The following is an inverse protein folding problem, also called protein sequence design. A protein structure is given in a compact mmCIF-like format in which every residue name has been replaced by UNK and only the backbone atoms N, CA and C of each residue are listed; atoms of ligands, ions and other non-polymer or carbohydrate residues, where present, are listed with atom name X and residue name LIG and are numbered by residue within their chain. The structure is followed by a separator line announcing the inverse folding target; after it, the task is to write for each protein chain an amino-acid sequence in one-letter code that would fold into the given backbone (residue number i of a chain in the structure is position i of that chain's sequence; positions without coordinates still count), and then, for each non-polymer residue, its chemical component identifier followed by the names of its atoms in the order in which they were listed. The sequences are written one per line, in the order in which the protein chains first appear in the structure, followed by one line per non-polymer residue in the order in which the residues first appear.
data_IF_221564650219
#
_entry.id   IF_221564650219
#
_cell.length_a   1.000
_cell.length_b   1.000
_cell.length_c   1.000
_cell.angle_alpha   90.00
_cell.angle_beta   90.00
_cell.angle_gamma   90.00
#
_symmetry.space_group_name_H-M   'P 1'
#
loop_
_entity.id
_entity.type
_entity.pdbx_description
1 polymer ?
#
# COMPACT_ATOMS: atom_id res chain seq x y z
N UNK A 1 11.93 7.87 15.41
CA UNK A 1 11.64 8.69 13.41
C UNK A 1 12.70 7.64 12.76
N UNK A 2 11.87 6.59 11.98
CA UNK A 2 13.50 6.13 10.99
C UNK A 2 13.53 7.29 9.99
N UNK A 3 14.78 7.67 9.86
CA UNK A 3 15.85 8.00 9.10
C UNK A 3 16.28 7.60 7.86
N UNK A 4 15.07 7.27 6.76
CA UNK A 4 15.61 6.90 5.25
C UNK A 4 16.33 8.06 4.94
N UNK A 5 18.15 7.14 4.61
CA UNK A 5 19.01 8.25 4.66
C UNK A 5 19.23 8.75 3.40
N UNK A 6 18.60 9.26 2.90
CA UNK A 6 19.08 10.31 1.80
C UNK A 6 18.79 12.22 1.98
N UNK A 7 19.29 12.93 1.14
CA UNK A 7 18.53 14.26 1.21
C UNK A 7 17.53 14.64 0.94
N UNK A 8 16.87 13.85 0.37
CA UNK A 8 15.72 14.04 0.12
C UNK A 8 14.87 13.57 1.25
N UNK A 9 14.41 14.27 1.80
CA UNK A 9 12.96 14.26 3.07
C UNK A 9 12.05 14.18 2.30
N UNK A 10 11.89 12.42 3.04
CA UNK A 10 10.31 11.71 2.36
C UNK A 10 9.40 12.58 3.30
N UNK A 11 8.90 13.83 2.30
CA UNK A 11 7.23 14.48 3.07
C UNK A 11 6.49 13.56 2.65
N UNK A 12 5.78 12.48 3.45
CA UNK A 12 4.41 12.37 3.34
C UNK A 12 3.64 13.39 3.01
N UNK A 13 3.25 13.76 1.79
CA UNK A 13 1.95 14.39 1.60
C UNK A 13 0.79 14.20 2.04
N UNK A 14 0.80 14.01 3.27
CA UNK A 14 -0.73 13.58 3.83
C UNK A 14 -1.82 14.73 3.48
N UNK A 15 -2.50 14.12 1.67
CA UNK A 15 -3.67 15.75 1.79
C UNK A 15 -4.78 14.66 2.73
N UNK A 16 -5.10 15.57 3.31
CA UNK A 16 -6.30 16.29 4.37
C UNK A 16 -8.00 15.48 3.83
N UNK A 17 -7.41 13.38 3.48
CA UNK A 17 -8.70 13.29 3.27
C UNK A 17 -8.89 12.14 4.30
N UNK A 18 -9.99 12.28 4.95
CA UNK A 18 -10.49 11.81 6.00
C UNK A 18 -10.72 10.54 5.79
N UNK A 19 -10.74 9.81 4.84
CA UNK A 19 -11.35 8.23 4.35
C UNK A 19 -10.54 7.68 3.22
N UNK A 20 -9.16 8.56 2.55
CA UNK A 20 -8.59 7.73 2.07
C UNK A 20 -6.77 8.12 1.96
N UNK A 21 -5.75 8.00 2.42
CA UNK A 21 -4.43 8.42 2.29
C UNK A 21 -3.55 8.11 1.40
N UNK A 22 -3.58 8.81 0.21
CA UNK A 22 -2.23 9.01 -0.64
C UNK A 22 -0.56 9.11 0.47
N UNK A 23 0.29 8.63 -0.21
CA UNK A 23 1.49 8.62 -0.16
C UNK A 23 2.49 8.99 -0.74
N UNK A 24 3.05 9.40 -0.91
CA UNK A 24 4.80 10.07 -2.33
C UNK A 24 5.62 10.41 -1.48
N UNK A 25 6.87 10.14 -2.15
CA UNK A 25 7.45 10.48 -2.10
C UNK A 25 8.17 12.18 -2.38
N UNK A 26 8.91 13.19 -1.46
CA UNK A 26 9.52 14.44 -1.99
C UNK A 26 10.11 14.44 -3.54
N UNK A 27 10.07 15.83 -3.92
CA UNK A 27 10.36 15.56 -5.29
C UNK A 27 9.92 14.82 -6.71
N UNK A 28 10.87 14.67 -7.63
CA UNK A 28 10.43 13.61 -8.60
C UNK A 28 11.26 12.63 -9.22
N UNK A 29 12.27 12.02 -8.14
CA UNK A 29 13.63 10.96 -8.39
C UNK A 29 13.04 9.54 -7.88
N UNK A 30 12.58 9.79 -6.47
CA UNK A 30 12.44 8.97 -5.76
C UNK A 30 11.37 9.10 -4.82
N UNK A 31 10.26 7.77 -4.82
CA UNK A 31 9.77 7.34 -3.84
C UNK A 31 10.35 7.15 -2.46
N UNK A 32 10.84 5.60 -1.91
CA UNK A 32 11.74 5.91 -0.88
C UNK A 32 12.76 4.50 -1.44
N UNK A 33 13.66 5.19 -1.38
CA UNK A 33 15.70 4.41 -2.08
C UNK A 33 15.45 3.51 -1.28
N UNK A 34 14.94 2.79 -0.01
CA UNK A 34 15.52 1.74 0.96
C UNK A 34 15.67 1.88 2.61
N UNK A 35 15.99 1.76 2.98
CA UNK A 35 17.03 2.16 4.88
C UNK A 35 18.34 2.14 4.80
N UNK A 36 18.58 2.98 5.36
CA UNK A 36 20.31 3.75 5.74
C UNK A 36 21.42 2.36 5.33
N UNK A 37 21.77 1.45 5.11
CA UNK A 37 22.87 0.86 4.94
C UNK A 37 24.09 0.72 5.42
N UNK A 38 24.59 2.35 6.32
CA UNK A 38 25.25 2.47 7.34
C UNK A 38 24.91 2.29 8.37
N UNK A 39 23.35 2.34 8.87
CA UNK A 39 22.74 2.34 10.14
C UNK A 39 22.55 0.46 10.08
N UNK A 40 22.50 -0.15 9.10
CA UNK A 40 22.62 -1.68 9.23
C UNK A 40 23.98 -2.29 9.26
N UNK A 41 24.75 -1.61 8.69
CA UNK A 41 26.20 -2.31 8.67
C UNK A 41 27.02 -2.91 9.58
N UNK A 42 26.70 -2.24 10.87
CA UNK A 42 27.13 -2.76 11.79
C UNK A 42 26.05 -3.67 13.11
N UNK A 43 24.89 -4.61 12.20
CA UNK A 43 24.35 -5.01 13.25
C UNK A 43 24.88 -6.15 13.44
N UNK A 44 24.63 -6.66 14.67
CA UNK A 44 24.75 -7.65 15.06
C UNK A 44 23.39 -8.81 14.24
N UNK A 45 23.91 -9.94 14.15
CA UNK A 45 22.63 -10.87 14.58
C UNK A 45 20.99 -10.45 14.67
N UNK A 46 21.14 -10.70 16.17
CA UNK A 46 20.02 -10.23 17.16
C UNK A 46 19.42 -8.70 16.64
N UNK A 47 20.47 -7.59 16.78
CA UNK A 47 19.71 -6.21 16.14
C UNK A 47 19.35 -6.27 14.53
N UNK A 48 20.01 -7.11 13.96
CA UNK A 48 19.46 -7.30 12.33
C UNK A 48 17.89 -7.65 12.51
N UNK A 49 17.21 -9.17 13.28
CA UNK A 49 16.29 -9.37 13.70
C UNK A 49 15.33 -8.04 14.24
N UNK A 50 16.05 -7.76 15.61
CA UNK A 50 15.31 -6.52 16.02
C UNK A 50 14.71 -5.52 14.87
N UNK A 51 15.76 -5.13 14.30
CA UNK A 51 15.43 -4.15 13.01
C UNK A 51 14.33 -4.55 12.07
N UNK A 52 14.82 -5.34 11.40
CA UNK A 52 13.26 -6.38 10.54
C UNK A 52 12.42 -6.49 11.21
N UNK A 53 12.02 -7.23 12.63
CA UNK A 53 10.66 -6.67 13.36
C UNK A 53 10.12 -5.68 13.45
N UNK A 54 10.87 -4.33 13.70
CA UNK A 54 10.73 -2.89 14.00
C UNK A 54 9.99 -2.46 12.54
N UNK A 55 10.77 -2.79 11.46
CA UNK A 55 10.36 -2.02 10.35
C UNK A 55 8.84 -2.97 9.87
N UNK A 56 8.78 -4.08 10.13
CA UNK A 56 8.01 -5.06 9.96
C UNK A 56 6.50 -4.93 10.86
N UNK A 57 6.45 -4.57 12.08
CA UNK A 57 5.52 -3.54 12.84
C UNK A 57 5.15 -2.31 12.13
N UNK A 58 5.97 -1.57 11.82
CA UNK A 58 5.50 -0.21 11.32
C UNK A 58 4.51 -0.13 9.60
N UNK A 59 5.44 -1.63 8.68
CA UNK A 59 4.58 -1.49 7.91
C UNK A 59 3.24 -2.55 7.46
N UNK A 60 3.08 -2.97 8.83
CA UNK A 60 1.98 -3.63 9.91
C UNK A 60 0.90 -2.75 9.48
N UNK A 61 1.71 -1.72 10.21
CA UNK A 61 0.22 -0.88 10.82
C UNK A 61 -0.05 -0.51 9.39
N UNK A 62 0.56 0.09 8.26
CA UNK A 62 -0.04 1.05 7.14
C UNK A 62 -0.79 -0.13 6.72
N UNK A 63 -0.34 -1.38 6.71
CA UNK A 63 -1.82 -2.45 5.77
C UNK A 63 -2.99 -2.54 6.70
N UNK A 64 -2.75 -2.53 8.04
CA UNK A 64 -4.13 -2.82 8.42
C UNK A 64 -4.33 -1.22 9.35
N UNK A 65 -4.10 -0.26 8.57
CA UNK A 65 -4.37 1.34 8.69
C UNK A 65 -5.74 1.59 8.51
N UNK A 66 -6.75 2.29 9.48
CA UNK A 66 -8.20 1.93 9.28
C UNK A 66 -9.06 2.27 7.72
N UNK A 67 -8.70 3.06 7.64
CA UNK A 67 -8.90 4.01 6.30
C UNK A 67 -7.85 3.02 4.93
N UNK A 68 -8.48 3.03 3.73
CA UNK A 68 -7.48 2.61 2.36
C UNK A 68 -6.33 3.62 1.95
N UNK A 69 -4.95 2.76 2.20
CA UNK A 69 -3.51 3.75 1.91
C UNK A 69 -3.43 3.85 0.25
N UNK A 70 -2.66 4.45 -0.51
CA UNK A 70 -2.85 4.78 -1.62
C UNK A 70 -1.19 4.77 -1.84
N UNK A 71 -0.32 4.02 -2.23
CA UNK A 71 0.86 4.20 -3.03
C UNK A 71 1.15 5.36 -4.25
N UNK A 72 1.61 6.25 -4.70
CA UNK A 72 1.33 7.44 -5.55
C UNK A 72 2.95 7.40 -5.59
N UNK A 73 3.73 6.26 -6.41
CA UNK A 73 5.07 5.77 -6.53
C UNK A 73 6.06 7.17 -7.58
N UNK A 74 6.45 7.85 -7.31
CA UNK A 74 6.81 9.26 -8.24
C UNK A 74 8.38 8.70 -8.81
N UNK A 75 8.91 7.62 -8.46
CA UNK A 75 10.13 7.07 -9.14
C UNK A 75 10.86 5.62 -8.57
N UNK A 76 11.99 6.01 -7.88
CA UNK A 76 12.73 4.79 -7.00
C UNK A 76 11.76 4.21 -5.90
N UNK A 77 11.22 2.57 -6.20
CA UNK A 77 10.87 1.99 -4.53
C UNK A 77 11.91 0.72 -4.81
N UNK A 78 12.71 1.18 -3.91
CA UNK A 78 13.84 -0.21 -4.08
C UNK A 78 13.61 -0.28 -2.23
N UNK A 79 14.45 -1.60 -2.35
CA UNK A 79 13.99 -2.45 -1.05
C UNK A 79 13.08 -2.19 0.03
N UNK A 80 13.34 -1.50 1.41
CA UNK A 80 12.20 -1.11 2.03
C UNK A 80 11.26 0.13 1.41
N UNK A 81 11.58 1.01 0.58
CA UNK A 81 10.77 1.57 -0.43
C UNK A 81 9.78 0.84 -1.26
N UNK A 82 9.86 -0.63 -2.02
CA UNK A 82 9.12 -1.58 -2.50
C UNK A 82 8.42 -2.27 -1.48
N UNK A 83 8.67 -2.75 0.13
CA UNK A 83 7.94 -2.76 0.71
C UNK A 83 7.35 -2.08 1.66
N UNK A 84 7.50 -0.76 1.44
CA UNK A 84 6.23 0.24 2.58
C UNK A 84 5.18 0.32 1.05
N UNK A 85 5.93 0.38 -0.51
CA UNK A 85 4.66 0.40 -1.35
C UNK A 85 4.07 -0.89 -1.24
N UNK A 86 4.26 -2.31 -1.22
CA UNK A 86 3.45 -2.86 -1.47
C UNK A 86 2.25 -3.42 -0.08
N UNK A 87 3.22 -2.21 1.22
CA UNK A 87 2.08 -2.22 2.52
C UNK A 87 0.83 -1.56 2.53
N UNK A 88 0.92 -0.73 0.80
CA UNK A 88 -0.31 0.17 0.88
C UNK A 88 -1.57 -0.94 0.42
N UNK A 89 -2.66 -0.23 0.17
CA UNK A 89 -3.75 -0.95 -0.37
C UNK A 89 -3.84 -0.88 -2.01
N UNK A 90 -3.70 -0.17 -2.22
CA UNK A 90 -3.71 0.35 -3.82
C UNK A 90 -2.31 1.02 -4.20
N UNK A 91 -1.41 0.74 -5.24
CA UNK A 91 -0.63 0.93 -5.98
C UNK A 91 -0.63 2.14 -7.03
N UNK A 92 -0.64 3.22 -7.44
CA UNK A 92 0.14 3.43 -8.45
C UNK A 92 1.12 3.92 -8.88
N UNK A 93 2.17 4.66 -9.83
CA UNK A 93 2.81 5.09 -10.11
C UNK A 93 3.27 5.84 -11.64
N UNK A 94 4.33 6.59 -11.53
CA UNK A 94 4.63 7.18 -12.54
C UNK A 94 5.26 6.68 -13.67
N UNK A 95 5.46 6.81 -15.05
CA UNK A 95 5.78 6.05 -15.85
C UNK A 95 7.59 6.01 -15.80
N UNK A 96 8.10 6.59 -14.89
CA UNK A 96 9.97 7.06 -14.96
C UNK A 96 9.87 5.92 -13.30
N UNK A 97 8.82 5.39 -12.65
CA UNK A 97 9.12 4.46 -11.23
C UNK A 97 9.40 2.88 -11.93
N UNK A 98 10.60 3.45 -10.80
CA UNK A 98 11.34 1.37 -11.00
C UNK A 98 11.34 0.90 -9.91
N UNK A 99 11.14 -0.02 -9.20
CA UNK A 99 10.57 -1.49 -8.39
C UNK A 99 11.97 -2.67 -8.22
N UNK A 100 12.53 -2.91 -7.61
CA UNK A 100 13.47 -4.10 -6.77
C UNK A 100 13.54 -3.97 -5.67
N UNK A 101 14.15 -5.17 -5.22
CA UNK A 101 14.86 -5.61 -4.25
C UNK A 101 15.57 -6.08 -4.11
N UNK A 102 16.89 -5.23 -3.73
CA UNK A 102 18.25 -5.23 -4.40
C UNK A 102 19.26 -5.66 -3.12
N UNK A 103 18.35 -6.42 -1.89
CA UNK A 103 18.97 -7.25 -0.54
C UNK A 103 19.82 -8.25 -0.89
N UNK A 104 19.72 -8.95 -1.56
CA UNK A 104 20.31 -9.71 -1.95
C UNK A 104 21.76 -9.56 -2.53
N UNK A 105 21.86 -9.06 -3.01
CA UNK A 105 23.37 -8.15 -3.76
C UNK A 105 24.16 -7.39 -2.77
N UNK A 106 23.78 -6.86 -1.49
CA UNK A 106 24.25 -6.54 0.08
C UNK A 106 24.24 -7.78 0.83
N UNK A 107 24.26 -9.05 0.59
CA UNK A 107 24.18 -10.20 1.22
C UNK A 107 23.43 -10.41 2.79
N UNK A 108 22.45 -10.16 2.68
CA UNK A 108 21.08 -10.02 3.30
C UNK A 108 19.64 -10.06 2.40
N UNK A 109 18.54 -10.12 2.65
CA UNK A 109 17.14 -11.13 2.40
C UNK A 109 16.87 -9.33 2.52
N UNK A 110 15.38 -9.14 1.72
CA UNK A 110 14.19 -8.07 2.22
C UNK A 110 14.02 -8.71 3.43
N UNK A 111 13.85 -7.64 4.71
CA UNK A 111 13.78 -7.21 5.87
C UNK A 111 12.54 -6.55 6.26
N UNK A 112 11.79 -6.43 5.55
CA UNK A 112 10.10 -5.85 6.26
C UNK A 112 9.13 -6.27 5.11
N UNK A 113 9.04 -7.40 5.20
CA UNK A 113 8.49 -8.34 4.33
C UNK A 113 7.95 -8.36 2.56
N UNK A 114 9.25 -7.92 2.14
CA UNK A 114 9.12 -7.99 0.72
C UNK A 114 9.44 -9.44 0.55
N UNK A 115 9.91 -10.15 0.63
CA UNK A 115 9.80 -11.85 0.41
C UNK A 115 8.32 -12.15 0.79
N UNK A 116 7.24 -11.74 1.45
CA UNK A 116 5.65 -12.35 1.78
C UNK A 116 5.21 -11.87 1.17
N UNK A 117 5.24 -10.02 0.95
CA UNK A 117 4.45 -9.50 0.10
C UNK A 117 4.77 -9.71 -1.53
N UNK A 118 5.58 -9.70 -1.57
CA UNK A 118 6.11 -9.51 -3.48
C UNK A 118 5.47 -10.91 -3.77
N UNK A 119 5.72 -12.08 -3.04
CA UNK A 119 4.99 -13.13 -3.63
C UNK A 119 3.83 -13.74 -3.55
N UNK A 120 2.83 -12.56 -2.97
CA UNK A 120 1.55 -12.77 -2.82
C UNK A 120 0.70 -12.02 -3.59
N UNK A 121 1.62 -10.78 -4.19
CA UNK A 121 1.05 -9.78 -5.34
C UNK A 121 1.06 -10.47 -6.65
N UNK A 122 2.06 -10.50 -6.70
CA UNK A 122 2.94 -11.35 -8.22
C UNK A 122 3.35 -12.55 -8.12
N UNK A 123 3.30 -13.57 -9.08
CA UNK A 123 3.57 -14.63 -9.72
C UNK A 123 5.02 -15.25 -8.21
N UNK A 124 4.74 -16.08 -8.02
CA UNK A 124 6.21 -16.43 -6.89
C UNK A 124 7.82 -16.79 -7.83
N UNK A 125 7.44 -17.16 -9.18
CA UNK A 125 8.43 -17.47 -9.93
C UNK A 125 9.40 -15.86 -10.14
N UNK A 126 8.18 -14.70 -10.50
CA UNK A 126 8.96 -13.61 -10.93
C UNK A 126 9.08 -13.13 -9.30
N UNK A 127 8.82 -13.08 -7.98
CA UNK A 127 9.37 -12.54 -7.20
C UNK A 127 11.08 -12.91 -6.96
N UNK A 128 10.56 -14.31 -6.75
CA UNK A 128 12.45 -15.07 -6.63
C UNK A 128 13.09 -14.65 -7.70
N UNK A 129 12.61 -14.42 -9.18
CA UNK A 129 13.29 -13.58 -10.26
C UNK A 129 14.38 -12.18 -9.19
N UNK A 130 13.42 -11.65 -9.45
CA UNK A 130 13.38 -10.13 -8.90
C UNK A 130 14.22 -10.07 -7.61
N UNK A 131 14.03 -10.98 -6.23
CA UNK A 131 14.95 -10.70 -5.26
C UNK A 131 16.34 -11.22 -5.60
N UNK A 132 16.14 -12.99 -5.58
CA UNK A 132 17.51 -13.55 -6.33
C UNK A 132 18.30 -13.08 -6.81
N UNK A 133 18.26 -12.18 -8.22
CA UNK A 133 19.00 -11.21 -9.23
C UNK A 133 19.35 -9.95 -8.90
N UNK A 134 18.32 -9.30 -8.01
CA UNK A 134 18.33 -8.17 -7.68
C UNK A 134 17.90 -7.24 -8.91
N UNK A 135 17.39 -8.15 -9.78
CA UNK A 135 16.62 -6.98 -10.93
C UNK A 135 15.73 -6.11 -10.73
N UNK A 136 15.51 -4.81 -11.09
CA UNK A 136 14.40 -4.03 -11.30
C UNK A 136 13.84 -3.96 -11.97
N UNK A 137 12.49 -3.67 -12.49
CA UNK A 137 11.12 -3.87 -13.12
C UNK A 137 10.97 -2.90 -13.23
N UNK A 138 10.77 -1.87 -14.60
CA UNK A 138 10.32 -0.58 -14.70
C UNK A 138 8.88 -0.39 -14.54
N UNK A 139 7.75 0.76 -14.92
CA UNK A 139 6.61 0.91 -14.23
C UNK A 139 5.59 -0.04 -15.24
N UNK A 140 5.84 -0.54 -16.37
CA UNK A 140 5.19 -1.10 -17.49
C UNK A 140 5.38 -2.48 -17.45
N UNK A 141 6.34 -2.69 -16.66
CA UNK A 141 6.65 -4.54 -16.18
C UNK A 141 5.81 -4.39 -15.04
N UNK A 142 6.15 -3.92 -13.96
CA UNK A 142 5.28 -3.24 -12.75
C UNK A 142 3.51 -4.03 -12.99
N UNK A 143 2.70 -2.89 -13.98
CA UNK A 143 1.62 -3.20 -14.61
C UNK A 143 0.98 -4.32 -14.82
N UNK A 144 2.07 -5.02 -15.76
CA UNK A 144 1.38 -6.19 -16.70
C UNK A 144 1.69 -7.10 -15.52
N UNK A 145 2.53 -7.26 -14.40
CA UNK A 145 2.50 -8.50 -13.22
C UNK A 145 1.70 -8.02 -12.18
N UNK A 146 0.61 -6.98 -12.36
CA UNK A 146 0.22 -6.40 -11.27
C UNK A 146 0.59 -6.09 -9.42
N UNK A 147 1.67 -5.47 -10.36
CA UNK A 147 2.67 -4.98 -8.46
C UNK A 147 2.18 -3.84 -8.73
N UNK A 148 1.63 -2.82 -9.52
CA UNK A 148 1.15 -1.66 -9.76
C UNK A 148 -0.71 -1.27 -10.39
N UNK A 149 -1.56 -1.13 -10.27
CA UNK A 149 -3.22 -0.90 -10.64
C UNK A 149 -3.15 0.02 -11.96
N UNK A 150 -1.89 1.12 -11.46
CA UNK A 150 -2.07 2.57 -13.02
C UNK A 150 -0.75 3.05 -12.79
N UNK A 151 -0.01 3.67 -14.33
CA UNK A 151 0.94 4.03 -14.91
C UNK A 151 -0.11 5.62 -15.44
N UNK A 152 0.93 6.25 -15.05
CA UNK A 152 0.60 7.96 -15.51
C UNK A 152 1.80 8.49 -15.80
N UNK A 153 1.48 9.55 -16.19
CA UNK A 153 3.16 10.64 -16.25
C UNK A 153 3.57 11.06 -15.14
N UNK A 154 4.43 11.32 -15.00
CA UNK A 154 4.98 12.27 -13.72
C UNK A 154 4.06 13.09 -13.24
N UNK A 155 3.89 14.13 -13.82
CA UNK A 155 2.91 15.11 -13.71
C UNK A 155 1.42 15.27 -13.52
N UNK A 156 0.93 13.70 -13.35
CA UNK A 156 -0.31 13.18 -13.55
C UNK A 156 -0.54 12.08 -12.47
N UNK A 157 0.73 11.75 -12.02
CA UNK A 157 0.18 11.09 -10.99
C UNK A 157 -0.46 11.44 -9.56
N UNK A 158 -0.06 12.27 -8.72
CA UNK A 158 -0.32 13.27 -7.60
C UNK A 158 -2.02 13.79 -8.11
N UNK A 159 -2.38 14.17 -9.12
CA UNK A 159 -3.83 14.08 -9.30
C UNK A 159 -4.66 13.27 -9.44
N UNK A 160 -4.31 11.96 -10.25
CA UNK A 160 -4.77 11.43 -10.05
C UNK A 160 -5.14 10.10 -9.20
N UNK A 161 -3.89 10.23 -7.91
CA UNK A 161 -4.48 9.56 -6.42
C UNK A 161 -4.83 10.25 -6.19
N UNK A 162 -4.93 11.92 -5.73
CA UNK A 162 -6.02 12.32 -5.39
C UNK A 162 -7.48 12.60 -5.90
N UNK A 163 -7.56 12.09 -7.03
CA UNK A 163 -8.97 11.95 -7.96
C UNK A 163 -9.49 10.34 -7.46
N UNK A 164 -8.67 9.69 -7.00
CA UNK A 164 -8.53 8.27 -6.77
C UNK A 164 -9.26 8.19 -4.86
N UNK A 165 -8.25 9.07 -4.34
CA UNK A 165 -8.81 8.77 -2.78
C UNK A 165 -10.12 9.92 -2.31
N UNK A 166 -10.22 10.97 -3.50
CA UNK A 166 -11.80 11.61 -3.79
C UNK A 166 -12.96 11.11 -4.19
N UNK A 167 -12.41 9.38 -4.95
CA UNK A 167 -13.48 8.95 -5.39
C UNK A 167 -13.86 7.88 -4.11
N UNK A 168 -13.35 7.70 -3.38
CA UNK A 168 -13.09 6.81 -2.44
C UNK A 168 -13.91 7.04 -1.33
N UNK A 169 -13.17 8.22 -0.96
CA UNK A 169 -13.76 9.31 0.18
C UNK A 169 -15.93 9.67 -0.24
N UNK A 170 -16.26 9.40 -1.29
CA UNK A 170 -17.56 10.37 -2.02
C UNK A 170 -18.44 8.63 -1.30
N UNK A 171 -18.16 7.58 -0.70
CA UNK A 171 -18.58 6.68 -0.24
C UNK A 171 -18.91 6.47 0.86
N UNK A 172 -19.81 5.47 1.91
CA UNK A 172 -19.97 5.53 3.01
C UNK A 172 -18.37 4.64 4.07
N UNK A 173 -17.91 5.92 4.59
CA UNK A 173 -16.50 5.17 5.29
C UNK A 173 -16.71 4.04 5.75
N UNK A 174 -17.45 3.43 6.75
CA UNK A 174 -17.85 2.61 7.73
C UNK A 174 -17.57 0.90 6.46
N UNK A 175 -18.46 1.40 5.70
CA UNK A 175 -18.64 0.46 4.60
C UNK A 175 -17.17 0.30 3.50
N UNK A 176 -16.28 1.34 3.74
CA UNK A 176 -15.24 1.18 3.04
C UNK A 176 -14.05 0.42 3.88
N UNK A 177 -14.23 0.84 5.22
CA UNK A 177 -13.68 -0.04 6.03
C UNK A 177 -14.14 -1.40 6.02
N UNK A 178 -15.01 -1.61 6.46
CA UNK A 178 -15.56 -2.76 6.74
C UNK A 178 -14.70 -3.74 5.02
N UNK A 179 -15.02 -3.56 3.95
CA UNK A 179 -14.40 -4.16 3.16
C UNK A 179 -13.34 -4.07 2.73
N UNK A 180 -12.25 -3.26 3.29
CA UNK A 180 -10.92 -3.26 3.56
C UNK A 180 -10.21 -4.46 4.66
N UNK A 181 -11.14 -4.09 5.64
CA UNK A 181 -10.94 -5.44 6.47
C UNK A 181 -10.85 -7.06 6.19
N UNK A 182 -12.38 -6.96 5.74
CA UNK A 182 -12.64 -8.50 5.31
C UNK A 182 -11.97 -8.84 4.12
N UNK A 183 -11.14 -8.17 3.06
CA UNK A 183 -10.20 -8.57 2.15
C UNK A 183 -8.90 -8.82 3.01
N UNK A 184 -8.42 -7.94 3.89
CA UNK A 184 -6.95 -7.96 4.59
C UNK A 184 -7.09 -9.47 5.59
N UNK A 185 -8.36 -9.64 5.98
CA UNK A 185 -8.33 -10.84 7.24
C UNK A 185 -8.63 -12.33 6.41
N UNK A 186 -9.23 -11.77 5.36
CA UNK A 186 -9.95 -13.30 4.41
C UNK A 186 -8.94 -13.53 3.88
N UNK A 187 -7.67 -12.79 3.34
CA UNK A 187 -6.65 -13.39 2.60
C UNK A 187 -6.01 -14.39 2.88
N UNK A 188 -5.59 -14.59 3.95
CA UNK A 188 -5.40 -15.40 4.96
C UNK A 188 -5.56 -16.74 5.32
N UNK A 189 -7.02 -17.02 5.17
CA UNK A 189 -8.06 -17.84 5.70
C UNK A 189 -8.29 -18.50 4.21
N UNK A 190 -8.73 -19.94 5.12
CA UNK A 190 -9.58 -21.12 3.88
C UNK A 190 -10.74 -20.34 3.30
N UNK A 191 -11.22 -20.70 2.41
CA UNK A 191 -12.65 -19.76 1.53
C UNK A 191 -13.52 -19.59 2.53
N UNK A 192 -14.51 -20.73 3.19
CA UNK A 192 -15.33 -21.14 4.26
C UNK A 192 -15.17 -20.04 5.04
N UNK A 193 -13.94 -19.72 6.05
CA UNK A 193 -13.94 -19.10 7.29
C UNK A 193 -13.55 -17.73 6.56
N UNK A 194 -13.05 -17.45 5.53
CA UNK A 194 -12.89 -15.90 5.07
C UNK A 194 -14.08 -15.60 4.56
N UNK A 195 -15.53 -16.52 4.24
CA UNK A 195 -16.68 -15.90 3.91
C UNK A 195 -17.75 -15.56 5.19
N UNK A 196 -16.92 -15.95 6.23
CA UNK A 196 -17.90 -15.93 7.55
C UNK A 196 -17.08 -14.35 8.25
N UNK A 197 -16.01 -13.59 7.64
CA UNK A 197 -15.52 -12.55 8.35
C UNK A 197 -16.41 -11.90 7.42
N UNK A 198 -16.44 -11.87 6.12
CA UNK A 198 -17.60 -11.04 5.17
C UNK A 198 -18.48 -10.89 5.73
N UNK A 199 -19.38 -11.91 5.76
CA UNK A 199 -20.55 -11.90 6.64
C UNK A 199 -21.14 -11.39 7.51
N UNK A 200 -20.02 -11.21 8.30
CA UNK A 200 -19.70 -10.43 9.88
C UNK A 200 -20.18 -9.12 9.48
N UNK A 201 -19.53 -8.72 8.98
CA UNK A 201 -18.53 -7.19 8.67
C UNK A 201 -20.05 -6.24 7.27
N UNK A 202 -20.79 -7.47 6.29
CA UNK A 202 -21.42 -6.82 5.47
C UNK A 202 -22.86 -6.87 6.71
N UNK A 203 -22.90 -7.89 7.48
CA UNK A 203 -24.12 -7.27 8.48
C UNK A 203 -23.97 -6.37 9.34
N UNK A 204 -22.68 -6.03 9.99
CA UNK A 204 -22.32 -4.88 10.84
C UNK A 204 -22.61 -3.62 10.02
N UNK A 205 -22.71 -3.50 8.72
CA UNK A 205 -22.83 -2.06 7.90
C UNK A 205 -24.50 -1.46 7.72
N UNK A 206 -25.10 -2.56 8.15
CA UNK A 206 -26.81 -2.12 8.60
C UNK A 206 -27.37 -1.64 9.36
N UNK A 207 -26.11 -1.59 10.58
CA UNK A 207 -26.54 -0.83 11.88
C UNK A 207 -25.81 0.61 11.66
N UNK A 208 -25.44 1.04 10.72
CA UNK A 208 -25.16 2.31 10.14
C UNK A 208 -25.93 3.50 9.72
N UNK A 209 -26.52 4.80 9.88
CA UNK A 209 -27.03 5.62 8.98
C UNK A 209 -26.82 6.14 7.76
N UNK A 210 -25.25 5.59 7.32
CA UNK A 210 -25.13 5.47 6.11
C UNK A 210 -25.51 4.11 4.93
N UNK A 211 -26.00 3.06 5.48
CA UNK A 211 -26.29 2.16 5.25
C UNK A 211 -27.70 2.76 4.29
N UNK A 212 -28.44 3.64 5.38
CA UNK A 212 -29.91 3.72 5.16
C UNK A 212 -30.18 4.44 4.29
N UNK A 213 -28.79 5.60 4.47
CA UNK A 213 -29.16 7.13 3.12
C UNK A 213 -29.05 6.64 2.01
N UNK A 214 -27.35 5.47 1.94
CA UNK A 214 -27.11 4.68 0.57
C UNK A 214 -28.20 4.38 -0.08
N UNK A 215 -29.29 3.58 0.50
CA UNK A 215 -30.11 2.76 -0.27
C UNK A 215 -31.03 3.26 -0.07
N UNK A 216 -31.66 4.23 0.35
CA UNK A 216 -32.71 5.24 0.52
C UNK A 216 -32.72 6.19 -1.05
N UNK A 217 -30.64 6.52 -1.31
CA UNK A 217 -30.88 7.43 -2.36
C UNK A 217 -30.68 6.28 -3.77
N UNK A 218 -30.58 5.62 -3.42
CA UNK A 218 -30.47 4.67 -4.74
C UNK A 218 -31.88 4.35 -4.88
N UNK A 219 -32.94 3.54 -4.54
CA UNK A 219 -34.30 3.35 -4.28
C UNK A 219 -35.19 4.93 -5.07
N UNK A 220 -34.74 5.83 -4.60
CA UNK A 220 -35.51 7.07 -4.79
C UNK A 220 -34.26 8.08 -6.06
N UNK A 221 -33.97 7.69 -6.82
CA UNK A 221 -32.96 8.00 -7.40
C UNK A 221 -32.53 9.53 -7.70
N UNK A 222 -32.27 9.81 -6.41
CA UNK A 222 -31.81 10.74 -5.67
C UNK A 222 -29.96 10.62 -6.09
N UNK A 223 -29.12 11.50 -6.85
CA UNK A 223 -27.53 11.69 -7.03
C UNK A 223 -26.65 12.02 -5.82
N UNK A 224 -27.06 12.87 -4.87
CA UNK A 224 -26.63 12.98 -3.73
C UNK A 224 -26.67 12.46 -2.66
N UNK A 225 -25.92 11.87 -2.04
CA UNK A 225 -25.92 10.82 -0.60
C UNK A 225 -24.70 11.55 0.58
N UNK A 226 -25.90 11.98 1.78
CA UNK A 226 -25.12 12.42 2.92
C UNK A 226 -24.69 11.54 3.60
N UNK A 227 -23.49 10.73 3.80
CA UNK A 227 -22.95 10.02 4.53
C UNK A 227 -22.11 10.79 5.70
N UNK A 228 -22.36 10.55 7.15
CA UNK A 228 -21.65 11.30 8.13
C UNK A 228 -21.25 10.20 8.96
N UNK A 229 -20.52 9.19 8.26
CA UNK A 229 -19.59 8.34 9.06
C UNK A 229 -20.31 7.25 10.97
N UNK A 230 -21.75 7.45 10.63
CA UNK A 230 -21.69 6.71 11.67
C UNK A 230 -22.93 5.76 11.67
#
# INVERSE_FOLDING_TARGET
PFFFNDTATTEIYTLSLHDALPISGAGKKSFVAGADIGEMSTLTPEEGEAFGKKGNDVFRKIETFPIPVIAAVNGFALGGGNEICMSCDIRICSDNAIFGQPEAGLGITPGFGGTQRLARIIAPGLAKEIIYSTKNIDAAKAKEVGLVNEVYTQDELLPAAEKLANKIAKNAPIAVRACKKAINEGLDLPMDEAIVVEEKLFGSCFKTHDQIEGMEAFLTKRKEKNFINA
#
